data_IF_481476016200
#
_entry.id   IF_481476016200
#
_cell.length_a   1.000
_cell.length_b   1.000
_cell.length_c   1.000
_cell.angle_alpha   90.00
_cell.angle_beta   90.00
_cell.angle_gamma   90.00
#
_symmetry.space_group_name_H-M   'P 1'
#
loop_
_entity.id
_entity.type
_entity.pdbx_description
1 polymer ?
#
# COMPACT_ATOMS: atom_id res chain seq x y z
N UNK A 1 30.34 9.30 28.81
CA UNK A 1 29.54 9.37 28.11
C UNK A 1 29.58 10.16 26.80
N UNK A 2 29.88 9.88 25.73
CA UNK A 2 29.98 10.31 24.41
C UNK A 2 28.68 10.19 23.83
N UNK A 3 28.21 11.24 23.95
CA UNK A 3 26.98 11.54 23.02
C UNK A 3 27.34 11.57 21.48
N UNK A 4 26.61 10.92 20.96
CA UNK A 4 26.67 10.53 19.58
C UNK A 4 25.44 11.41 19.24
N UNK A 5 25.91 12.16 18.64
CA UNK A 5 24.66 12.86 17.84
C UNK A 5 24.62 13.01 16.65
N UNK A 6 23.68 11.99 16.70
CA UNK A 6 23.32 11.36 14.81
C UNK A 6 22.23 12.62 14.33
N UNK A 7 23.15 13.37 13.79
CA UNK A 7 23.04 13.99 12.94
C UNK A 7 21.99 13.48 11.58
N UNK A 8 20.83 13.85 12.12
CA UNK A 8 19.61 13.53 10.91
C UNK A 8 20.02 14.52 9.56
N UNK A 9 20.31 13.33 8.55
CA UNK A 9 20.65 14.49 7.11
C UNK A 9 19.17 15.19 6.76
N UNK A 10 18.92 15.98 6.03
CA UNK A 10 17.83 16.39 5.27
C UNK A 10 17.66 15.67 4.38
N UNK A 11 16.89 15.41 4.13
CA UNK A 11 15.94 14.48 2.74
C UNK A 11 15.85 15.85 2.03
N UNK A 12 16.52 15.17 0.64
CA UNK A 12 16.56 16.23 -0.69
C UNK A 12 15.79 15.99 -1.38
N UNK A 13 14.55 17.16 -1.68
CA UNK A 13 13.73 17.17 -2.64
C UNK A 13 14.14 17.67 -3.84
N UNK A 14 13.65 16.99 -4.93
CA UNK A 14 14.37 17.27 -6.11
C UNK A 14 13.30 17.77 -7.34
N UNK A 15 12.02 17.50 -7.00
CA UNK A 15 10.93 17.88 -7.66
C UNK A 15 9.50 17.81 -6.67
N UNK A 16 8.60 18.90 -7.00
CA UNK A 16 7.48 18.74 -6.48
C UNK A 16 6.50 19.42 -7.35
N UNK A 17 5.34 19.11 -6.99
CA UNK A 17 3.86 19.40 -7.93
C UNK A 17 2.90 19.73 -6.74
N UNK A 18 1.45 20.14 -7.64
CA UNK A 18 -0.04 20.39 -6.57
C UNK A 18 -1.00 19.69 -7.40
N UNK A 19 -1.65 18.78 -6.84
CA UNK A 19 -3.17 18.47 -7.30
C UNK A 19 -4.07 18.86 -6.99
N UNK A 20 -5.13 19.15 -7.45
CA UNK A 20 -6.31 19.70 -6.37
C UNK A 20 -7.04 19.61 -5.33
N UNK A 21 -6.83 18.17 -4.82
CA UNK A 21 -7.04 17.70 -3.43
C UNK A 21 -5.95 17.04 -2.55
N UNK A 22 -6.46 16.34 -1.73
CA UNK A 22 -5.61 15.49 -1.10
C UNK A 22 -5.54 13.99 -1.82
N UNK A 23 -3.48 13.36 -1.43
CA UNK A 23 -3.41 12.76 -2.53
C UNK A 23 -3.78 11.56 -1.73
N UNK A 24 -4.35 10.46 -2.96
CA UNK A 24 -5.17 9.08 -2.28
C UNK A 24 -4.86 8.29 -2.99
N UNK A 25 -3.50 8.18 -4.09
CA UNK A 25 -3.22 7.08 -4.66
C UNK A 25 -1.67 7.57 -5.36
N UNK A 26 -0.20 7.58 -4.89
CA UNK A 26 0.80 7.18 -5.91
C UNK A 26 1.27 6.04 -5.79
N UNK A 27 1.52 5.65 -7.13
CA UNK A 27 2.05 4.74 -7.77
C UNK A 27 3.07 4.78 -8.77
N UNK A 28 3.97 3.73 -8.99
CA UNK A 28 5.39 4.37 -9.69
C UNK A 28 5.13 2.90 -10.57
N UNK A 29 5.03 3.16 -12.15
CA UNK A 29 4.84 2.18 -13.24
C UNK A 29 6.16 1.13 -12.51
N UNK A 30 6.15 0.18 -12.99
CA UNK A 30 6.89 -1.71 -12.84
C UNK A 30 8.55 -0.99 -13.43
N UNK A 31 8.77 -0.24 -14.50
CA UNK A 31 9.88 0.39 -15.00
C UNK A 31 10.60 1.53 -13.84
N UNK A 32 10.01 2.56 -13.34
CA UNK A 32 10.38 3.19 -12.72
C UNK A 32 10.45 4.20 -13.59
N UNK A 33 9.90 4.22 -14.98
CA UNK A 33 10.34 5.56 -15.68
C UNK A 33 9.09 6.64 -15.37
N UNK A 34 8.14 5.90 -15.02
CA UNK A 34 6.49 7.19 -14.16
C UNK A 34 6.13 6.54 -13.80
N UNK A 35 5.45 7.66 -12.52
CA UNK A 35 4.18 7.42 -11.76
C UNK A 35 3.37 7.64 -11.95
N UNK A 36 2.29 7.29 -11.32
CA UNK A 36 1.02 8.09 -11.44
C UNK A 36 0.88 8.59 -10.03
N UNK A 37 -0.23 9.86 -9.74
CA UNK A 37 -1.08 10.86 -8.91
C UNK A 37 -1.59 10.84 -8.44
N UNK A 38 -2.38 10.67 -7.80
CA UNK A 38 -4.45 10.82 -7.65
C UNK A 38 -4.72 11.29 -6.70
N UNK A 39 -5.38 12.60 -6.66
CA UNK A 39 -5.89 13.18 -5.55
C UNK A 39 -7.62 12.81 -5.48
N UNK A 40 -8.37 13.11 -4.26
CA UNK A 40 -9.59 12.54 -4.30
C UNK A 40 -10.52 13.32 -4.88
N UNK A 41 -10.59 14.49 -5.32
CA UNK A 41 -10.94 15.20 -6.97
C UNK A 41 -10.29 15.46 -7.67
N UNK A 42 -10.41 15.53 -9.23
CA UNK A 42 -9.66 15.99 -10.07
C UNK A 42 -8.96 14.79 -10.98
N UNK A 43 -8.16 15.20 -11.81
CA UNK A 43 -7.82 13.87 -12.87
C UNK A 43 -6.47 13.14 -12.30
N UNK A 44 -5.98 12.14 -12.69
CA UNK A 44 -5.23 11.09 -12.38
C UNK A 44 -4.09 11.69 -13.62
N UNK A 45 -3.04 11.97 -12.75
CA UNK A 45 -1.44 12.77 -13.25
C UNK A 45 -0.76 11.22 -13.09
N UNK A 46 -0.38 10.86 -14.53
CA UNK A 46 0.85 10.24 -14.82
C UNK A 46 2.05 11.42 -15.04
N UNK A 47 3.13 11.08 -14.89
CA UNK A 47 3.96 12.04 -14.51
C UNK A 47 5.70 11.20 -14.37
N UNK A 48 6.96 11.45 -15.40
CA UNK A 48 7.88 11.66 -15.08
C UNK A 48 8.51 11.17 -14.22
N UNK A 49 9.21 10.15 -14.02
CA UNK A 49 9.62 10.02 -12.52
C UNK A 49 11.25 11.11 -12.68
N UNK A 50 11.42 11.21 -13.60
CA UNK A 50 12.64 12.41 -13.67
C UNK A 50 13.04 13.00 -12.95
N UNK A 51 12.15 13.94 -14.01
CA UNK A 51 12.03 15.35 -14.05
C UNK A 51 10.61 16.06 -13.51
N UNK A 52 9.62 15.03 -13.45
CA UNK A 52 8.50 15.23 -12.91
C UNK A 52 7.55 16.14 -14.20
N UNK A 53 8.14 16.09 -15.74
CA UNK A 53 6.78 16.15 -16.77
C UNK A 53 6.06 15.67 -17.21
N UNK A 54 4.82 16.51 -17.28
CA UNK A 54 3.53 15.79 -17.61
C UNK A 54 3.65 14.65 -18.19
N UNK A 55 3.30 13.32 -18.69
CA UNK A 55 2.94 12.45 -19.96
C UNK A 55 1.55 12.23 -20.02
N UNK A 56 0.62 11.67 -19.06
CA UNK A 56 -0.57 11.75 -19.48
C UNK A 56 -2.07 12.61 -17.91
N UNK A 57 -2.88 12.46 -18.79
CA UNK A 57 -3.97 13.28 -17.64
C UNK A 57 -5.16 12.59 -18.11
N UNK A 58 -5.63 11.46 -17.13
CA UNK A 58 -6.94 10.51 -17.31
C UNK A 58 -8.11 11.14 -16.18
N UNK A 59 -9.14 11.56 -16.80
CA UNK A 59 -10.74 11.57 -16.29
C UNK A 59 -10.51 11.07 -14.83
N UNK A 60 -10.55 11.70 -13.44
CA UNK A 60 -10.71 11.15 -12.49
C UNK A 60 -12.49 9.89 -11.85
N UNK A 61 -12.93 9.89 -11.07
CA UNK A 61 -14.19 9.45 -10.68
C UNK A 61 -14.86 10.70 -10.37
N UNK A 62 -15.97 10.52 -10.48
CA UNK A 62 -17.13 11.35 -10.40
C UNK A 62 -17.35 11.83 -8.72
N UNK A 63 -17.47 10.97 -8.04
CA UNK A 63 -17.89 11.03 -6.51
C UNK A 63 -16.44 10.97 -5.29
N UNK A 64 -15.81 10.90 -6.41
CA UNK A 64 -14.22 11.21 -6.14
C UNK A 64 -13.28 9.61 -6.25
N UNK A 65 -12.07 10.06 -6.73
CA UNK A 65 -11.00 8.18 -6.77
C UNK A 65 -10.89 7.88 -5.44
N UNK A 66 -10.77 6.66 -5.46
CA UNK A 66 -10.39 6.01 -4.07
C UNK A 66 -8.85 5.43 -4.32
N UNK A 67 -8.38 4.85 -5.45
CA UNK A 67 -7.33 3.71 -5.47
C UNK A 67 -7.06 4.14 -6.98
N UNK A 68 -5.43 3.55 -6.75
CA UNK A 68 -4.96 3.58 -8.46
C UNK A 68 -4.11 2.01 -8.21
N UNK A 69 -3.92 1.44 -9.52
CA UNK A 69 -3.35 0.59 -9.63
C UNK A 69 -2.58 -0.34 -10.87
N UNK A 70 -1.04 0.18 -11.32
CA UNK A 70 -0.44 -0.34 -12.31
C UNK A 70 -0.57 -1.79 -12.72
N UNK A 71 -0.59 -2.05 -13.64
CA UNK A 71 -0.57 -3.46 -14.25
C UNK A 71 0.90 -3.66 -14.42
N UNK A 72 1.44 -4.92 -14.34
CA UNK A 72 2.74 -5.65 -14.37
C UNK A 72 3.80 -5.26 -15.06
N UNK A 73 3.43 -5.41 -16.60
CA UNK A 73 3.82 -4.60 -17.90
C UNK A 73 3.86 -3.25 -17.74
N UNK A 74 3.01 -2.18 -17.03
CA UNK A 74 2.95 -0.86 -17.08
C UNK A 74 2.01 -0.69 -18.19
N UNK A 75 1.55 -1.51 -19.30
CA UNK A 75 0.90 -0.88 -19.74
C UNK A 75 -0.76 -0.19 -19.77
N UNK A 76 -1.14 -0.40 -18.52
CA UNK A 76 -2.20 0.00 -17.75
C UNK A 76 -2.49 0.10 -16.55
N UNK A 77 -3.13 1.43 -16.35
CA UNK A 77 -3.34 1.98 -15.58
C UNK A 77 -4.73 1.80 -14.76
N UNK A 78 -5.11 1.19 -13.47
CA UNK A 78 -6.32 0.78 -12.94
C UNK A 78 -6.76 1.89 -12.45
N UNK A 79 -8.04 2.89 -12.20
CA UNK A 79 -8.41 3.14 -11.38
C UNK A 79 -9.98 3.13 -10.56
N UNK A 80 -10.40 3.50 -9.52
CA UNK A 80 -11.89 2.81 -8.36
C UNK A 80 -11.83 4.13 -8.12
N UNK A 81 -13.20 4.47 -7.63
CA UNK A 81 -13.64 5.27 -7.37
C UNK A 81 -15.05 5.49 -6.36
N UNK A 82 -15.59 6.36 -5.41
CA UNK A 82 -17.01 6.44 -4.85
C UNK A 82 -18.47 6.40 -5.85
N UNK A 83 -17.50 6.51 -7.32
CA UNK A 83 -19.03 6.31 -8.27
C UNK A 83 -19.56 5.17 -8.66
N UNK A 84 -18.51 3.65 -8.27
CA UNK A 84 -18.80 2.47 -8.31
C UNK A 84 -18.21 1.88 -9.97
N UNK A 85 -17.40 2.82 -10.27
CA UNK A 85 -17.00 2.48 -11.65
C UNK A 85 -15.25 2.02 -11.13
N UNK A 86 -15.12 0.56 -12.10
CA UNK A 86 -13.58 0.71 -12.29
C UNK A 86 -13.54 1.19 -13.74
N UNK A 87 -12.05 1.70 -13.75
CA UNK A 87 -11.50 2.10 -14.76
C UNK A 87 -10.48 1.91 -14.99
N UNK A 88 -10.08 1.65 -16.48
CA UNK A 88 -8.39 1.32 -17.37
C UNK A 88 -7.97 2.18 -17.92
N UNK A 89 -7.00 2.64 -18.13
CA UNK A 89 -6.52 3.31 -18.83
C UNK A 89 -5.11 2.73 -19.28
N UNK A 90 -4.75 3.41 -21.04
CA UNK A 90 -3.96 2.58 -21.96
C UNK A 90 -3.12 4.16 -21.66
N UNK A 91 -1.61 3.61 -21.22
CA UNK A 91 -1.02 4.79 -20.74
C UNK A 91 -0.32 5.26 -22.36
N UNK A 92 0.04 4.16 -23.09
CA UNK A 92 0.23 4.80 -24.42
C UNK A 92 -0.58 5.47 -25.67
N UNK A 93 -1.32 5.09 -25.30
CA UNK A 93 -2.75 6.02 -25.93
C UNK A 93 -3.41 6.99 -25.05
N UNK A 94 -3.27 7.39 -24.05
CA UNK A 94 -3.66 8.19 -23.38
C UNK A 94 -5.12 8.70 -23.15
N UNK A 95 -5.40 7.32 -23.12
CA UNK A 95 -7.10 7.24 -23.60
C UNK A 95 -7.50 5.96 -22.26
N UNK A 96 -9.16 6.21 -21.99
CA UNK A 96 -9.57 5.00 -21.79
C UNK A 96 -9.59 3.39 -22.61
N UNK A 97 -9.31 2.52 -21.73
CA UNK A 97 -8.89 1.33 -22.25
C UNK A 97 -10.38 0.62 -22.28
N UNK A 98 -10.96 0.65 -20.88
CA UNK A 98 -12.31 0.11 -20.53
C UNK A 98 -12.73 0.60 -19.46
N UNK A 99 -13.96 0.35 -19.11
CA UNK A 99 -14.52 0.63 -17.66
C UNK A 99 -15.48 0.03 -17.58
N UNK A 100 -15.91 -0.93 -16.39
CA UNK A 100 -17.06 -1.89 -15.69
C UNK A 100 -17.82 -1.32 -14.55
N UNK A 101 -18.60 -1.78 -14.03
CA UNK A 101 -19.54 -1.65 -12.78
C UNK A 101 -18.37 -2.55 -11.44
N UNK A 102 -18.03 -1.56 -10.59
CA UNK A 102 -17.96 -2.13 -9.38
C UNK A 102 -19.35 -2.62 -8.69
N UNK A 103 -19.33 -3.69 -7.31
CA UNK A 103 -20.65 -4.23 -7.16
C UNK A 103 -21.17 -3.32 -6.04
N UNK A 104 -20.76 -1.62 -5.88
CA UNK A 104 -20.83 -0.93 -4.86
C UNK A 104 -21.04 0.37 -5.15
N UNK A 105 -21.41 1.28 -4.87
CA UNK A 105 -21.20 2.44 -4.95
C UNK A 105 -19.71 2.83 -4.73
N UNK A 106 -18.76 2.49 -3.75
CA UNK A 106 -17.30 2.64 -3.06
C UNK A 106 -16.76 1.44 -3.16
N UNK A 107 -15.84 1.61 -4.02
CA UNK A 107 -15.05 0.32 -4.32
C UNK A 107 -13.45 1.00 -3.56
N UNK A 108 -13.05 -0.47 -3.06
CA UNK A 108 -12.36 0.23 -1.34
C UNK A 108 -10.92 -0.05 -2.21
N UNK A 109 -10.70 -1.15 -2.88
CA UNK A 109 -9.22 -1.32 -3.73
C UNK A 109 -9.18 -2.39 -4.86
N UNK A 110 -8.26 -1.93 -5.77
CA UNK A 110 -8.00 -2.41 -6.78
C UNK A 110 -6.71 -2.92 -7.11
N UNK A 111 -6.33 -3.99 -7.83
CA UNK A 111 -5.11 -4.62 -7.16
C UNK A 111 -4.53 -5.55 -8.58
N UNK A 112 -3.95 -4.80 -9.07
CA UNK A 112 -3.60 -6.07 -10.75
C UNK A 112 -2.62 -7.28 -10.06
N UNK A 113 -2.90 -8.64 -10.53
CA UNK A 113 -2.01 -9.58 -10.32
C UNK A 113 -0.65 -9.92 -10.54
N UNK A 114 0.43 -10.25 -10.00
CA UNK A 114 1.65 -10.02 -10.42
C UNK A 114 2.18 -10.49 -12.37
N UNK A 115 1.24 -11.54 -12.34
CA UNK A 115 1.57 -11.76 -14.36
C UNK A 115 0.56 -10.37 -14.82
N UNK A 116 0.20 -9.74 -14.19
CA UNK A 116 -0.49 -8.73 -14.92
C UNK A 116 -1.66 -8.88 -15.92
N UNK A 117 -2.58 -10.25 -15.36
CA UNK A 117 -3.38 -10.39 -16.90
C UNK A 117 -4.51 -10.57 -15.91
N UNK A 118 -5.02 -10.31 -14.53
CA UNK A 118 -5.93 -10.07 -13.52
C UNK A 118 -6.10 -8.79 -12.88
N UNK A 119 -7.43 -8.08 -12.70
CA UNK A 119 -7.78 -6.83 -12.21
C UNK A 119 -8.65 -7.41 -11.38
N UNK A 120 -8.02 -7.48 -9.92
CA UNK A 120 -9.19 -7.52 -8.71
C UNK A 120 -9.49 -6.28 -7.99
N UNK A 121 -10.98 -5.97 -7.67
CA UNK A 121 -11.21 -5.15 -7.01
C UNK A 121 -12.56 -5.53 -6.21
N UNK A 122 -12.13 -4.80 -4.89
CA UNK A 122 -12.84 -4.78 -3.47
C UNK A 122 -14.19 -3.81 -3.79
N UNK A 123 -15.41 -4.08 -3.76
CA UNK A 123 -16.68 -2.98 -3.63
C UNK A 123 -17.61 -4.00 -2.46
N UNK A 124 -18.38 -2.88 -1.76
CA UNK A 124 -19.03 -3.82 -0.64
C UNK A 124 -18.47 -5.03 0.06
N UNK A 125 -19.77 -6.00 -0.31
CA UNK A 125 -19.51 -7.37 0.01
C UNK A 125 -18.33 -8.54 -0.90
N UNK A 126 -18.21 -7.98 -2.31
CA UNK A 126 -17.80 -8.33 -3.33
C UNK A 126 -16.48 -8.26 -3.80
N UNK A 127 -16.36 -9.06 -4.35
CA UNK A 127 -14.65 -9.13 -4.90
C UNK A 127 -14.77 -9.60 -6.64
N UNK A 128 -14.66 -8.30 -7.93
CA UNK A 128 -14.69 -8.92 -8.66
C UNK A 128 -13.23 -9.25 -9.52
N UNK A 129 -12.90 -10.11 -10.61
CA UNK A 129 -11.59 -10.22 -11.21
C UNK A 129 -12.15 -9.75 -12.90
N UNK A 130 -11.44 -8.90 -13.51
CA UNK A 130 -11.39 -8.71 -15.02
C UNK A 130 -10.33 -9.12 -15.55
N UNK A 131 -10.49 -9.60 -16.54
CA UNK A 131 -8.86 -9.38 -17.39
C UNK A 131 -8.77 -8.36 -18.50
N UNK A 132 -7.52 -8.15 -19.09
CA UNK A 132 -7.11 -7.38 -19.26
C UNK A 132 -7.86 -6.51 -19.88
N UNK A 133 -9.00 -6.84 -20.74
CA UNK A 133 -9.44 -6.45 -21.73
C UNK A 133 -11.25 -5.86 -21.30
N UNK A 134 -11.09 -5.85 -19.94
CA UNK A 134 -12.40 -5.35 -19.28
C UNK A 134 -13.69 -6.35 -18.98
N UNK A 135 -13.61 -7.49 -19.89
CA UNK A 135 -14.32 -8.72 -19.38
C UNK A 135 -14.24 -9.02 -18.02
N UNK A 136 -15.47 -9.14 -17.47
CA UNK A 136 -15.89 -9.66 -15.89
C UNK A 136 -15.64 -11.06 -15.97
N UNK A 137 -14.90 -11.75 -15.68
CA UNK A 137 -14.34 -12.97 -15.09
C UNK A 137 -15.04 -13.80 -14.08
N UNK A 138 -14.77 -13.34 -13.14
CA UNK A 138 -15.46 -13.58 -11.65
C UNK A 138 -15.83 -12.97 -10.67
N UNK A 139 -16.26 -13.55 -9.74
CA UNK A 139 -17.13 -12.42 -8.50
C UNK A 139 -17.26 -13.28 -7.74
N UNK A 140 -16.33 -13.26 -6.73
CA UNK A 140 -16.02 -13.40 -5.21
C UNK A 140 -16.77 -13.16 -3.90
N UNK A 141 -17.26 -14.39 -2.95
CA UNK A 141 -18.60 -13.32 -2.12
C UNK A 141 -20.21 -14.53 -2.02
N UNK A 142 -21.39 -13.36 -1.38
CA UNK A 142 -20.60 -12.39 -0.28
C UNK A 142 -19.71 -12.73 0.94
N UNK A 143 -18.87 -11.66 1.02
CA UNK A 143 -18.06 -11.82 2.62
C UNK A 143 -19.45 -11.56 3.59
N UNK A 144 -18.71 -11.74 4.65
CA UNK A 144 -19.06 -11.29 6.21
C UNK A 144 -19.67 -9.85 6.03
N UNK A 145 -18.80 -9.34 5.54
CA UNK A 145 -19.27 -7.84 5.93
C UNK A 145 -18.11 -6.92 4.46
N UNK A 146 -18.46 -5.32 4.75
CA UNK A 146 -17.42 -5.03 3.33
C UNK A 146 -15.86 -5.28 3.35
N UNK A 147 -15.62 -6.04 2.23
CA UNK A 147 -14.09 -5.85 1.92
C UNK A 147 -13.34 -4.94 1.72
N UNK A 148 -12.32 -4.47 2.90
CA UNK A 148 -11.39 -3.37 2.88
C UNK A 148 -10.55 -3.38 2.27
N UNK A 149 -9.98 -4.25 2.18
CA UNK A 149 -8.85 -4.44 1.76
C UNK A 149 -8.37 -5.84 0.53
N UNK A 150 -7.77 -6.27 -0.24
CA UNK A 150 -7.55 -7.36 -0.78
C UNK A 150 -5.67 -7.35 -1.74
N UNK A 151 -5.24 -8.04 -1.52
CA UNK A 151 -3.99 -7.87 -1.95
C UNK A 151 -3.78 -9.49 -2.42
N UNK A 152 -3.07 -9.72 -3.85
CA UNK A 152 -2.55 -10.98 -4.36
C UNK A 152 -1.63 -11.52 -3.70
N UNK A 153 -1.54 -12.83 -3.59
CA UNK A 153 -0.32 -13.69 -3.24
C UNK A 153 0.74 -13.41 -4.19
N UNK A 154 2.15 -12.93 -3.59
CA UNK A 154 3.23 -13.00 -4.59
C UNK A 154 3.37 -14.72 -5.47
N UNK A 155 3.66 -14.13 -7.03
CA UNK A 155 3.85 -15.63 -7.09
C UNK A 155 2.94 -16.42 -7.34
N UNK A 156 1.58 -16.13 -7.35
CA UNK A 156 0.13 -16.83 -7.06
C UNK A 156 -0.74 -16.38 -7.20
N UNK A 157 -1.79 -17.31 -7.88
CA UNK A 157 -2.99 -16.74 -8.58
C UNK A 157 -4.32 -16.64 -7.52
N UNK A 158 -3.63 -16.34 -6.04
CA UNK A 158 -4.20 -16.76 -5.10
C UNK A 158 -4.45 -15.03 -4.55
N UNK A 159 -5.73 -14.52 -4.08
CA UNK A 159 -6.05 -13.54 -3.79
C UNK A 159 -6.63 -13.50 -2.45
N UNK A 160 -5.78 -12.65 -1.08
CA UNK A 160 -6.65 -12.35 -0.06
C UNK A 160 -7.32 -11.54 0.32
N UNK A 161 -9.08 -11.60 0.47
CA UNK A 161 -9.88 -10.46 1.10
C UNK A 161 -10.20 -10.58 2.49
N UNK A 162 -10.40 -8.98 2.91
CA UNK A 162 -10.37 -9.11 4.45
C UNK A 162 -11.89 -8.75 4.84
N UNK A 163 -12.32 -9.67 5.76
CA UNK A 163 -13.88 -8.99 6.03
C UNK A 163 -14.16 -9.12 7.57
N UNK A 164 -15.22 -8.78 8.00
CA UNK A 164 -15.27 -9.32 9.55
C UNK A 164 -14.97 -10.59 9.91
N UNK A 165 -14.42 -10.88 10.95
CA UNK A 165 -14.24 -12.26 11.70
C UNK A 165 -13.32 -13.08 10.62
N UNK A 166 -12.84 -12.60 9.27
CA UNK A 166 -11.53 -13.59 9.27
C UNK A 166 -10.86 -12.78 7.65
N UNK A 167 -10.33 -13.59 6.92
CA UNK A 167 -9.46 -13.05 5.69
C UNK A 167 -9.53 -14.64 4.88
N UNK A 168 -10.41 -13.76 3.72
CA UNK A 168 -10.28 -15.22 3.19
C UNK A 168 -9.92 -15.36 1.59
N UNK A 169 -8.99 -16.34 1.97
CA UNK A 169 -8.28 -16.87 0.47
C UNK A 169 -8.61 -17.18 -0.82
N UNK A 170 -8.78 -17.01 -2.12
CA UNK A 170 -9.59 -17.40 -3.09
C UNK A 170 -8.28 -17.52 -4.30
N UNK A 171 -8.86 -18.29 -4.87
CA UNK A 171 -8.03 -18.60 -6.42
C UNK A 171 -8.44 -18.00 -7.59
N UNK A 172 -7.95 -17.65 -8.55
CA UNK A 172 -8.64 -17.26 -9.54
C UNK A 172 -9.34 -18.07 -10.37
N UNK A 173 -9.08 -19.18 -10.19
CA UNK A 173 -9.22 -20.42 -11.76
C UNK A 173 -10.31 -21.20 -10.78
N UNK A 174 -10.70 -21.05 -9.44
CA UNK A 174 -11.91 -21.74 -8.28
C UNK A 174 -12.63 -20.98 -8.03
N UNK A 175 -14.32 -21.29 -7.89
CA UNK A 175 -15.39 -20.45 -7.74
C UNK A 175 -15.23 -20.53 -6.16
N UNK A 176 -14.77 -21.53 -5.70
CA UNK A 176 -14.49 -21.49 -4.15
C UNK A 176 -13.79 -21.11 -3.08
N UNK A 177 -13.64 -20.72 -1.96
CA UNK A 177 -12.61 -20.57 -0.75
C UNK A 177 -11.24 -21.16 -0.99
N UNK A 178 -10.34 -20.96 -1.07
CA UNK A 178 -8.80 -22.07 -1.24
C UNK A 178 -9.03 -22.17 0.52
N UNK A 179 -9.01 -20.86 1.32
CA UNK A 179 -8.94 -21.23 2.73
C UNK A 179 -9.87 -19.80 3.46
N UNK A 180 -9.58 -19.91 4.77
CA UNK A 180 -10.36 -18.96 5.40
C UNK A 180 -9.61 -18.86 6.74
N UNK A 181 -9.11 -17.52 6.98
CA UNK A 181 -7.90 -17.18 8.42
C UNK A 181 -9.07 -16.77 9.31
N UNK A 182 -9.98 -17.30 10.51
CA UNK A 182 -10.97 -17.29 11.05
C UNK A 182 -9.77 -16.46 12.53
N UNK A 183 -10.84 -14.93 12.72
CA UNK A 183 -10.06 -14.34 13.99
C UNK A 183 -11.56 -13.26 14.18
N UNK A 184 -11.62 -13.47 15.33
CA UNK A 184 -12.84 -12.18 16.16
C UNK A 184 -12.71 -10.94 15.98
N UNK A 185 -12.43 -10.56 15.04
CA UNK A 185 -12.58 -8.46 14.85
C UNK A 185 -12.32 -8.27 13.10
N UNK A 186 -12.31 -6.92 12.67
CA UNK A 186 -12.30 -6.30 11.65
C UNK A 186 -11.06 -6.17 11.11
N UNK A 187 -10.40 -6.70 10.35
CA UNK A 187 -8.32 -6.36 9.60
C UNK A 187 -9.28 -4.85 8.46
N UNK A 188 -8.30 -4.78 8.64
CA UNK A 188 -8.61 -2.44 7.76
C UNK A 188 -7.78 -3.40 7.04
N UNK A 189 -6.75 -3.28 7.04
CA UNK A 189 -5.42 -3.47 6.17
C UNK A 189 -4.88 -5.23 6.05
N UNK A 190 -4.38 -5.73 4.94
CA UNK A 190 -3.64 -7.08 4.69
C UNK A 190 -1.98 -7.00 3.84
N UNK A 191 -1.11 -7.69 4.15
CA UNK A 191 -0.35 -7.38 3.46
C UNK A 191 0.69 -8.92 3.66
N UNK A 192 0.38 -9.26 2.15
CA UNK A 192 1.69 -10.41 1.84
C UNK A 192 2.95 -10.40 2.04
N UNK A 193 3.83 -11.07 3.09
CA UNK A 193 5.32 -11.30 2.84
C UNK A 193 6.31 -11.16 1.26
N UNK A 194 7.14 -10.81 0.89
CA UNK A 194 6.98 -11.03 -0.44
C UNK A 194 7.38 -12.60 -0.64
N UNK A 195 7.82 -13.64 0.16
CA UNK A 195 8.18 -14.84 -0.70
C UNK A 195 6.20 -15.36 -0.30
N UNK A 196 5.54 -15.01 0.13
CA UNK A 196 4.28 -15.48 0.62
C UNK A 196 4.26 -16.23 1.66
N UNK A 197 4.89 -16.48 2.67
CA UNK A 197 5.08 -17.10 3.67
C UNK A 197 4.20 -16.47 4.84
N UNK A 198 3.96 -15.65 4.81
CA UNK A 198 3.15 -14.88 5.74
C UNK A 198 2.07 -14.12 5.20
N UNK A 199 0.88 -13.78 5.88
CA UNK A 199 -0.14 -13.06 5.62
C UNK A 199 0.07 -12.20 6.99
N UNK A 200 -0.28 -11.15 7.18
CA UNK A 200 -0.06 -10.05 7.95
C UNK A 200 -1.37 -9.04 7.87
N UNK A 201 -2.62 -9.09 9.37
CA UNK A 201 -3.56 -8.05 8.61
C UNK A 201 -3.10 -6.91 9.90
N UNK A 202 -3.46 -5.96 9.85
CA UNK A 202 -4.12 -4.78 10.83
C UNK A 202 -5.35 -4.51 11.29
N UNK A 203 -5.68 -4.32 12.36
CA UNK A 203 -7.07 -4.55 12.88
C UNK A 203 -7.46 -3.47 13.64
N UNK A 204 -8.97 -3.30 13.59
CA UNK A 204 -9.45 -1.95 13.94
C UNK A 204 -9.45 -1.85 16.11
N UNK A 205 -9.34 -3.21 16.18
CA UNK A 205 -8.95 -3.40 17.59
C UNK A 205 -7.58 -3.07 18.21
N UNK A 206 -7.02 -2.38 16.81
CA UNK A 206 -5.50 -1.88 17.73
C UNK A 206 -4.43 -3.61 17.83
N UNK A 207 -4.74 -4.29 16.82
CA UNK A 207 -3.81 -5.37 17.03
C UNK A 207 -3.17 -5.10 15.57
N UNK A 208 -2.29 -6.39 15.31
CA UNK A 208 -2.09 -7.43 14.01
C UNK A 208 -2.01 -8.46 14.23
N UNK A 209 -2.96 -9.28 13.39
CA UNK A 209 -2.98 -10.59 13.37
C UNK A 209 -1.69 -11.37 12.12
N UNK A 210 -0.99 -12.35 12.66
CA UNK A 210 0.08 -12.82 11.56
C UNK A 210 0.18 -14.42 11.59
N UNK A 211 -0.53 -14.61 10.36
CA UNK A 211 -0.20 -16.24 9.57
C UNK A 211 0.64 -16.84 9.26
N UNK A 212 0.92 -17.90 9.32
CA UNK A 212 2.30 -18.69 8.37
C UNK A 212 1.31 -19.69 7.36
N UNK A 213 1.37 -19.52 6.22
CA UNK A 213 0.05 -19.70 5.58
C UNK A 213 0.15 -21.36 5.08
N UNK A 214 1.21 -22.16 5.34
CA UNK A 214 1.87 -23.25 5.18
C UNK A 214 0.58 -24.08 5.71
N UNK A 215 0.95 -23.42 7.26
CA UNK A 215 0.12 -24.05 8.93
C UNK A 215 -1.38 -23.79 8.84
N UNK A 216 -1.41 -22.52 8.73
CA UNK A 216 -2.34 -21.65 9.57
C UNK A 216 -2.27 -21.31 10.66
N UNK A 217 -1.29 -21.16 11.36
CA UNK A 217 -0.97 -21.10 12.96
C UNK A 217 -1.13 -19.48 12.56
N UNK A 218 -1.53 -18.95 13.77
CA UNK A 218 -1.25 -17.51 13.82
C UNK A 218 -0.84 -17.04 15.08
N UNK A 219 -0.68 -15.50 15.32
CA UNK A 219 -0.10 -14.89 15.95
C UNK A 219 -1.19 -13.59 15.94
N UNK A 220 -0.66 -12.85 17.44
CA UNK A 220 -1.45 -11.85 17.37
C UNK A 220 -0.57 -10.71 18.38
N UNK A 221 0.03 -9.68 17.92
CA UNK A 221 0.91 -8.65 18.27
C UNK A 221 -0.62 -7.38 19.07
N UNK A 222 -0.10 -7.16 19.77
CA UNK A 222 -1.06 -6.03 20.76
C UNK A 222 0.08 -4.94 21.05
N UNK A 223 -0.37 -3.92 21.69
CA UNK A 223 0.37 -3.14 22.66
C UNK A 223 -0.24 -1.41 21.94
N UNK A 224 -0.51 -1.67 20.89
CA UNK A 224 -0.50 -0.36 19.56
C UNK A 224 -1.77 0.54 20.01
N UNK A 225 -1.71 1.60 20.43
CA UNK A 225 -2.46 2.53 21.14
C UNK A 225 -3.73 2.88 20.01
N UNK A 226 -3.92 2.46 18.70
CA UNK A 226 -5.03 2.80 17.91
C UNK A 226 -4.86 1.66 16.85
N UNK A 227 -6.37 1.61 16.22
CA UNK A 227 -5.79 1.12 15.27
C UNK A 227 -4.82 0.64 14.26
N UNK A 228 -4.44 -0.72 14.00
CA UNK A 228 -3.15 -0.44 12.61
C UNK A 228 -3.91 -0.53 11.72
N UNK A 229 -3.59 0.39 10.26
CA UNK A 229 -3.89 0.61 9.06
C UNK A 229 -2.51 0.68 8.44
N UNK A 230 -1.43 1.04 8.63
CA UNK A 230 -0.20 0.87 8.21
C UNK A 230 0.82 -0.98 8.26
N UNK A 231 1.03 -1.24 7.27
CA UNK A 231 1.99 -2.50 7.12
C UNK A 231 2.53 -2.44 6.19
N UNK A 232 3.87 -2.80 5.93
CA UNK A 232 5.02 -2.92 4.98
C UNK A 232 5.72 -3.92 5.34
N UNK A 233 5.79 -4.79 4.51
CA UNK A 233 7.26 -5.48 4.50
C UNK A 233 8.69 -5.41 3.76
N UNK A 234 9.42 -6.06 4.21
CA UNK A 234 10.97 -5.24 3.52
C UNK A 234 11.15 -6.69 2.36
N UNK A 235 11.88 -6.54 1.52
CA UNK A 235 12.09 -7.22 0.25
C UNK A 235 12.55 -8.40 0.68
N UNK A 236 13.15 -9.01 1.47
CA UNK A 236 13.55 -10.01 2.22
C UNK A 236 12.75 -11.03 3.00
N UNK A 237 11.54 -10.35 3.19
CA UNK A 237 10.27 -10.84 3.95
C UNK A 237 10.68 -11.28 5.36
N UNK A 238 12.14 -10.48 5.86
CA UNK A 238 12.31 -10.48 7.70
C UNK A 238 11.51 -9.58 8.23
N UNK A 239 11.88 -8.43 7.86
CA UNK A 239 11.20 -7.01 8.62
C UNK A 239 9.88 -6.78 8.29
N UNK A 240 8.54 -6.94 9.02
CA UNK A 240 7.31 -6.18 9.15
C UNK A 240 7.49 -4.90 9.96
N UNK A 241 7.04 -3.67 8.97
CA UNK A 241 6.66 -3.11 9.91
C UNK A 241 5.37 -2.66 10.12
N UNK A 242 4.86 -1.84 11.11
CA UNK A 242 3.62 -1.62 11.47
C UNK A 242 3.44 0.04 12.43
N UNK A 243 2.10 0.12 11.98
CA UNK A 243 1.40 1.52 12.56
C UNK A 243 1.19 1.46 13.64
N UNK A 244 -0.24 2.42 13.70
CA UNK A 244 -1.41 1.91 15.18
C UNK A 244 -0.61 2.90 16.19
N UNK A 245 0.13 4.58 15.84
CA UNK A 245 0.41 5.54 16.74
C UNK A 245 1.21 6.38 16.18
N UNK A 246 1.86 6.30 17.39
CA UNK A 246 2.92 8.14 16.63
C UNK A 246 4.60 7.32 16.07
N UNK A 247 4.18 6.27 16.83
CA UNK A 247 5.37 5.13 16.75
C UNK A 247 5.32 4.30 15.77
N UNK A 248 6.72 3.68 14.88
CA UNK A 248 6.82 2.37 14.11
C UNK A 248 7.58 1.52 14.82
N UNK A 249 6.83 0.41 14.63
CA UNK A 249 7.20 -1.16 15.16
C UNK A 249 7.31 -2.06 14.08
N UNK A 250 9.25 -2.12 14.32
CA UNK A 250 9.86 -3.16 13.00
C UNK A 250 9.72 -4.60 13.92
N UNK A 251 9.41 -5.79 13.71
CA UNK A 251 9.01 -7.05 13.75
C UNK A 251 9.99 -7.92 12.80
N UNK A 252 11.51 -8.48 14.03
CA UNK A 252 11.95 -9.85 13.04
C UNK A 252 11.02 -10.79 12.98
N UNK A 253 10.75 -11.21 11.87
CA UNK A 253 9.74 -12.40 11.17
C UNK A 253 10.19 -13.52 11.03
N UNK A 254 11.84 -13.81 11.13
CA UNK A 254 12.71 -14.54 10.68
C UNK A 254 12.24 -15.84 11.43
N UNK A 255 12.17 -16.96 10.85
CA UNK A 255 11.48 -18.35 11.34
C UNK A 255 11.83 -18.98 12.45
N UNK A 256 10.83 -19.28 13.63
CA UNK A 256 9.55 -19.51 12.93
C UNK A 256 8.52 -18.64 12.89
N UNK A 257 8.66 -17.15 13.03
CA UNK A 257 7.95 -16.09 13.18
C UNK A 257 8.81 -14.94 14.31
N UNK A 258 7.43 -13.85 14.60
CA UNK A 258 7.81 -12.85 15.03
C UNK A 258 7.03 -13.24 16.85
N UNK A 259 7.34 -14.18 17.11
CA UNK A 259 7.14 -14.78 18.37
C UNK A 259 7.64 -14.80 19.14
N UNK A 260 7.54 -14.64 20.82
CA UNK A 260 8.54 -14.05 21.97
C UNK A 260 9.50 -13.50 21.77
N UNK A 261 9.42 -12.74 20.51
CA UNK A 261 10.65 -11.51 19.71
C UNK A 261 9.66 -10.06 20.55
N UNK A 262 10.70 -8.74 20.93
CA UNK A 262 10.65 -7.50 20.69
C UNK A 262 10.60 -7.08 19.57
N UNK A 263 9.81 -5.70 19.51
CA UNK A 263 9.75 -5.29 17.91
C UNK A 263 11.01 -4.18 18.15
N UNK A 264 11.37 -4.10 17.65
CA UNK A 264 12.35 -2.41 17.08
C UNK A 264 11.16 -0.85 16.88
N UNK A 265 11.13 -0.17 18.32
CA UNK A 265 10.56 1.30 18.09
C UNK A 265 11.03 2.00 17.73
N UNK A 266 10.28 2.42 16.31
CA UNK A 266 11.24 3.64 16.10
C UNK A 266 10.22 5.17 16.28
N UNK A 267 10.83 6.19 17.13
CA UNK A 267 10.58 7.16 17.85
C UNK A 267 10.14 8.23 16.67
N UNK A 268 9.03 7.84 15.67
CA UNK A 268 8.97 8.20 14.54
C UNK A 268 8.00 10.19 14.36
N UNK A 269 7.33 9.83 15.01
CA UNK A 269 6.58 11.36 14.75
C UNK A 269 6.21 11.65 16.06
N UNK A 270 6.23 13.53 16.25
CA UNK A 270 5.42 14.16 17.39
C UNK A 270 3.74 13.81 17.02
N UNK A 271 2.59 13.72 15.71
CA UNK A 271 1.70 13.04 15.80
C UNK A 271 1.53 11.87 15.33
N UNK A 272 0.51 11.29 14.94
CA UNK A 272 0.29 10.18 14.43
C UNK A 272 0.98 9.90 13.19
N UNK A 273 1.73 8.85 12.86
CA UNK A 273 2.37 7.78 11.78
C UNK A 273 0.69 7.87 10.95
N UNK A 274 1.06 7.86 10.02
CA UNK A 274 -0.22 7.90 8.58
C UNK A 274 0.19 7.02 7.44
N UNK A 275 1.30 6.51 7.60
CA UNK A 275 1.80 5.96 6.44
C UNK A 275 3.29 5.43 6.23
N UNK A 276 3.77 4.44 6.20
CA UNK A 276 5.01 3.88 5.73
C UNK A 276 5.24 2.64 4.62
N UNK A 277 6.22 2.77 4.50
CA UNK A 277 6.44 1.68 3.16
C UNK A 277 8.41 1.43 3.12
N UNK A 278 8.55 0.17 3.04
CA UNK A 278 10.11 -0.35 3.09
C UNK A 278 10.05 -0.39 1.62
N UNK A 279 11.25 -0.15 1.28
CA UNK A 279 11.77 -0.73 -0.33
C UNK A 279 12.05 -1.69 -0.57
N UNK A 280 11.31 -2.26 -2.06
CA UNK A 280 11.35 -3.00 -2.37
C UNK A 280 12.68 -4.27 -2.25
N UNK A 281 13.33 -3.76 -2.45
CA UNK A 281 15.21 -5.04 -2.73
C UNK A 281 16.38 -4.32 -1.54
N UNK A 282 16.23 -3.14 -1.00
CA UNK A 282 16.90 -2.82 -0.04
C UNK A 282 16.40 -2.54 1.32
N UNK A 283 16.82 -1.83 2.77
CA UNK A 283 16.70 -2.04 3.79
C UNK A 283 16.00 -0.72 4.84
N UNK A 284 15.70 0.13 3.32
CA UNK A 284 15.40 1.56 4.16
C UNK A 284 14.09 0.82 4.41
N UNK A 285 13.26 1.92 5.19
CA UNK A 285 11.73 2.37 5.56
C UNK A 285 11.43 4.05 5.31
N UNK A 286 10.73 4.14 4.93
CA UNK A 286 10.04 5.69 4.90
C UNK A 286 8.62 5.37 5.54
N UNK A 287 8.60 6.45 6.35
CA UNK A 287 7.56 6.57 7.09
C UNK A 287 6.68 8.19 6.99
N UNK A 288 5.49 8.35 7.55
CA UNK A 288 4.96 9.87 7.31
C UNK A 288 4.06 10.02 8.20
N UNK A 289 4.27 11.01 8.50
CA UNK A 289 3.62 11.43 10.15
C UNK A 289 2.47 13.20 9.77
N UNK A 290 1.41 12.73 10.29
CA UNK A 290 0.25 13.89 10.85
C UNK A 290 1.02 15.26 10.99
N UNK A 291 2.34 15.48 10.99
CA UNK A 291 2.83 16.80 11.08
C UNK A 291 3.83 17.36 9.70
N UNK A 292 3.01 16.51 8.63
CA UNK A 292 3.50 16.25 7.29
C UNK A 292 5.20 16.04 7.09
N UNK A 293 6.05 15.41 8.09
CA UNK A 293 6.93 15.07 7.87
C UNK A 293 7.49 13.66 7.31
N UNK A 294 8.28 13.70 6.97
CA UNK A 294 9.19 11.90 5.87
C UNK A 294 10.12 11.72 6.30
N UNK A 295 10.10 10.48 7.14
CA UNK A 295 11.93 10.02 7.78
C UNK A 295 11.82 9.00 7.31
N UNK A 296 12.94 8.63 7.01
CA UNK A 296 14.19 7.50 6.61
C UNK A 296 14.53 6.54 7.89
N UNK A 297 14.95 5.45 7.64
CA UNK A 297 15.06 4.80 8.81
C UNK A 297 16.03 3.53 8.10
N UNK A 298 16.90 2.75 8.94
CA UNK A 298 17.36 1.92 8.47
C UNK A 298 17.86 0.83 9.89
N UNK A 299 16.26 0.11 9.81
CA UNK A 299 16.32 -1.12 11.28
C UNK A 299 17.38 -1.79 11.27
N UNK A 300 18.53 -1.82 10.54
CA UNK A 300 19.60 -2.95 10.89
C UNK A 300 20.63 -2.49 11.49
N UNK A 301 20.58 -0.92 11.28
CA UNK A 301 21.49 0.01 12.23
C UNK A 301 20.90 0.44 13.55
N UNK A 302 19.68 0.23 13.95
CA UNK A 302 18.56 0.84 15.23
C UNK A 302 17.69 1.58 15.26
N UNK A 303 17.27 2.61 16.03
CA UNK A 303 16.44 3.63 16.07
C UNK A 303 16.29 4.84 15.83
N UNK A 304 18.20 5.14 15.19
CA UNK A 304 18.46 6.78 14.82
C UNK A 304 17.48 6.68 13.51
N UNK A 305 16.94 8.00 13.25
CA UNK A 305 16.30 8.82 11.96
C UNK A 305 17.78 8.48 10.98
N UNK A 306 17.87 8.42 9.67
CA UNK A 306 19.32 8.66 8.62
C UNK A 306 18.62 9.73 8.39
N UNK A 307 17.49 10.27 7.95
CA UNK A 307 17.38 11.37 7.21
C UNK A 307 15.56 11.45 7.23
N UNK A 308 15.54 13.13 7.49
CA UNK A 308 13.74 13.77 7.50
C UNK A 308 13.73 14.72 6.61
N UNK A 309 12.49 15.29 5.99
CA UNK A 309 12.32 16.06 5.65
C UNK A 309 11.71 17.09 6.61
N UNK A 310 11.55 18.50 6.41
CA UNK A 310 10.41 19.65 7.17
C UNK A 310 9.19 19.19 7.05
N UNK A 311 8.81 19.72 8.17
CA UNK A 311 7.32 19.68 8.63
C UNK A 311 6.55 20.50 7.30
N UNK A 312 5.42 20.14 7.65
CA UNK A 312 4.09 20.30 6.22
C UNK A 312 2.40 19.89 6.56
N UNK A 313 1.78 20.43 5.86
CA UNK A 313 0.16 19.29 5.69
C UNK A 313 1.12 18.02 6.00
N UNK A 314 -0.33 16.89 6.58
CA UNK A 314 -0.29 15.44 6.66
C UNK A 314 0.35 14.56 5.52
N UNK A 315 1.06 13.75 5.86
CA UNK A 315 1.52 12.70 4.85
C UNK A 315 0.67 11.99 4.43
N UNK A 316 -0.11 11.84 3.34
CA UNK A 316 -1.06 10.46 3.09
C UNK A 316 -0.54 9.44 2.54
N UNK A 317 0.25 9.60 1.86
CA UNK A 317 0.52 8.43 0.65
C UNK A 317 2.42 8.63 0.63
N UNK A 318 3.14 7.51 1.04
CA UNK A 318 4.21 7.14 0.73
C UNK A 318 4.32 5.96 -0.41
N UNK A 319 5.22 6.05 -1.28
CA UNK A 319 5.58 4.90 -2.50
C UNK A 319 7.31 4.99 -3.48
N UNK A 320 7.58 3.74 -3.02
CA UNK A 320 9.13 3.57 -3.51
C UNK A 320 8.94 3.39 -5.21
N UNK A 321 9.84 3.56 -5.31
CA UNK A 321 10.65 3.64 -6.97
C UNK A 321 10.57 2.46 -7.16
N UNK A 322 10.55 1.11 -8.30
CA UNK A 322 10.85 -0.06 -8.18
C UNK A 322 12.30 -0.35 -7.90
N UNK A 323 13.12 0.65 -8.22
CA UNK A 323 14.58 0.57 -8.39
C UNK A 323 15.14 0.99 -7.15
N UNK A 324 14.02 1.75 -5.83
CA UNK A 324 14.64 2.32 -4.68
C UNK A 324 15.25 3.51 -4.77
N UNK A 325 15.19 4.09 -6.03
CA UNK A 325 16.16 5.21 -5.92
C UNK A 325 15.40 6.47 -5.43
N UNK A 326 14.09 6.68 -5.82
CA UNK A 326 13.10 7.36 -5.54
C UNK A 326 11.92 7.22 -4.77
N UNK A 327 11.88 8.40 -3.95
CA UNK A 327 10.67 7.91 -2.73
C UNK A 327 9.69 8.91 -3.26
N UNK A 328 7.97 8.95 -3.69
CA UNK A 328 7.79 10.02 -3.55
C UNK A 328 6.43 9.85 -2.48
N UNK A 329 5.83 11.38 -2.11
CA UNK A 329 5.49 11.48 -1.24
C UNK A 329 3.86 12.28 -1.19
N UNK A 330 2.89 12.25 -0.82
CA UNK A 330 1.77 12.92 -1.21
C UNK A 330 1.02 13.18 -0.08
N UNK A 331 0.43 14.41 -0.27
CA UNK A 331 -0.12 15.23 1.37
C UNK A 331 -1.62 15.49 1.35
N UNK A 332 -2.28 16.01 2.25
CA UNK A 332 -3.44 16.18 2.62
C UNK A 332 -3.98 17.53 1.36
N UNK A 333 -2.82 18.35 1.60
CA UNK A 333 -3.24 19.56 1.24
C UNK A 333 -2.68 19.19 -0.79
N UNK A 334 -2.78 18.23 -1.10
CA UNK A 334 -2.61 18.20 -3.40
C UNK A 334 -1.02 17.73 -3.05
N UNK A 335 -0.04 18.19 -2.25
CA UNK A 335 1.50 18.52 -2.78
C UNK A 335 1.75 16.55 -3.05
N UNK A 336 2.61 16.47 -4.61
CA UNK A 336 3.37 15.39 -4.36
C UNK A 336 4.98 15.89 -4.64
N UNK A 337 5.74 15.17 -3.63
CA UNK A 337 7.28 15.55 -3.65
C UNK A 337 7.56 14.80 -4.14
N UNK A 338 8.87 14.10 -4.52
CA UNK A 338 10.00 13.07 -5.13
C UNK A 338 11.25 13.29 -4.46
N UNK A 339 11.41 12.53 -3.50
CA UNK A 339 12.85 12.52 -2.79
C UNK A 339 13.92 11.82 -3.32
N UNK A 340 15.36 12.27 -3.96
CA UNK A 340 16.36 11.15 -4.06
C UNK A 340 16.72 10.62 -2.61
N UNK A 341 16.99 9.43 -2.67
CA UNK A 341 17.58 8.80 -1.27
C UNK A 341 18.59 8.56 -1.48
N UNK A 342 19.89 9.14 -1.06
CA UNK A 342 21.16 8.91 -1.28
C UNK A 342 21.43 7.41 -0.46
N UNK A 343 22.67 6.54 -1.34
CA UNK A 343 22.96 5.68 -0.77
C UNK A 343 23.82 5.73 0.41
#
# INVERSE_FOLDING_TARGET
MLGVTNTTRSLREFWCTELPDHIVGLAFRPDAGLFAAASVTGPIHVLSATDGAPHALFAGHGFGTSGISWSADGTLLASIGQDGVVKAWDVARKDMAWSGEATAPWAERAAWSADGTLLAVAAGKLVRLWNRQGQLLRTFGPHSSTVLDIAWKPQSRQLAATSYGCVTLWDADQPEPVRTYRWQGSSLVLAWSPDGRYLATGDQDATVHFWITKTGRDYQMSGYPRKVKELSWDGSSRWLATGGGSQACVWDCSPPGPNDREPLILEAHDRSLTTLAFQHRRELLATGGAEGRVMIWRPSRGRGAVSASEEGPAITQLAWSPDDQVLAAGDEAGRVRLFRVLK
#
